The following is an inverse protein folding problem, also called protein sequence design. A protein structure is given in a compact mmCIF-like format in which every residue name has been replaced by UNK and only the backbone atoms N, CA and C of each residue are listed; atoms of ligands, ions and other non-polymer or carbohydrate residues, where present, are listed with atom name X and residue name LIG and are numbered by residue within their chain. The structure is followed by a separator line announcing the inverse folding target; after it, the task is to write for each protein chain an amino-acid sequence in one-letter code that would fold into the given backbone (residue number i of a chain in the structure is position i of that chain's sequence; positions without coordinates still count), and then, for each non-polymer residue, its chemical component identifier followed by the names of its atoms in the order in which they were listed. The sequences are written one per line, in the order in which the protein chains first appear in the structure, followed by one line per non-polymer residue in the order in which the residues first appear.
data_IF_471077785902
#
_entry.id   IF_471077785902
#
_cell.length_a   1.000
_cell.length_b   1.000
_cell.length_c   1.000
_cell.angle_alpha   90.00
_cell.angle_beta   90.00
_cell.angle_gamma   90.00
#
_symmetry.space_group_name_H-M   'P 1'
#
loop_
_entity.id
_entity.type
_entity.pdbx_description
1 polymer ?
#
# COMPACT_ATOMS: atom_id res chain seq x y z
N UNK A 1 20.46 -11.65 -14.81
CA UNK A 1 19.15 -11.59 -14.05
C UNK A 1 18.95 -10.01 -14.28
N UNK A 2 18.44 -9.14 -15.03
CA UNK A 2 18.09 -8.19 -14.73
C UNK A 2 17.35 -7.72 -13.26
N UNK A 3 18.44 -6.72 -12.55
CA UNK A 3 18.00 -6.09 -11.55
C UNK A 3 16.80 -5.03 -11.91
N UNK A 4 15.61 -5.47 -11.77
CA UNK A 4 14.63 -4.93 -11.61
C UNK A 4 14.50 -3.83 -10.53
N UNK A 5 14.71 -2.10 -10.95
CA UNK A 5 14.76 -1.21 -9.77
C UNK A 5 13.45 -1.23 -9.28
N UNK A 6 13.66 -1.35 -7.62
CA UNK A 6 12.69 -1.34 -7.37
C UNK A 6 11.61 0.12 -6.52
N UNK A 7 10.76 0.95 -6.50
CA UNK A 7 10.47 2.03 -6.03
C UNK A 7 9.36 1.76 -4.71
N UNK A 8 9.81 2.86 -3.75
CA UNK A 8 8.77 2.68 -2.34
C UNK A 8 7.83 4.20 -2.31
N UNK A 9 7.06 4.16 -2.67
CA UNK A 9 5.56 4.88 -2.78
C UNK A 9 4.29 5.23 -2.09
N UNK A 10 4.56 6.41 -1.43
CA UNK A 10 2.63 6.92 -1.13
C UNK A 10 1.97 7.02 -1.98
N UNK A 11 0.76 6.26 -1.12
CA UNK A 11 -0.41 6.41 -2.30
C UNK A 11 -0.92 7.92 -1.95
N UNK A 12 -1.42 8.69 -3.17
CA UNK A 12 -1.85 10.05 -2.44
C UNK A 12 -3.15 9.76 -2.81
N UNK A 13 -3.96 9.05 -3.69
CA UNK A 13 -5.34 8.68 -3.94
C UNK A 13 -5.69 7.48 -3.91
N UNK A 14 -7.01 6.64 -3.92
CA UNK A 14 -7.29 5.73 -3.91
C UNK A 14 -7.21 5.02 -5.42
N UNK A 15 -6.99 3.66 -5.74
CA UNK A 15 -5.67 4.13 -6.72
C UNK A 15 -5.93 1.86 -7.08
N UNK A 16 -6.31 1.58 -8.33
CA UNK A 16 -6.11 -0.17 -8.22
C UNK A 16 -4.19 -0.50 -9.23
N UNK A 17 -3.50 -1.14 -8.31
CA UNK A 17 -2.24 -1.53 -8.36
C UNK A 17 -2.35 -2.47 -8.49
N UNK A 18 -2.04 -3.28 -9.53
CA UNK A 18 -1.89 -4.96 -9.99
C UNK A 18 -2.90 -5.19 -9.63
N UNK A 19 -4.26 -5.24 -9.85
CA UNK A 19 -5.63 -5.57 -9.27
C UNK A 19 -5.91 -5.16 -7.90
N UNK A 20 -5.18 -5.13 -7.58
CA UNK A 20 -5.55 -4.73 -5.96
C UNK A 20 -5.89 -3.19 -5.65
N UNK A 21 -7.20 -3.06 -4.84
CA UNK A 21 -7.73 -1.18 -4.49
C UNK A 21 -6.57 -1.01 -3.37
N UNK A 22 -5.82 -0.09 -3.75
CA UNK A 22 -5.04 0.75 -2.47
C UNK A 22 -5.60 2.22 -2.30
N UNK A 23 -5.84 2.42 -0.72
CA UNK A 23 -6.36 3.37 -0.39
C UNK A 23 -5.22 4.41 -0.10
N UNK A 24 -5.60 5.28 -0.05
CA UNK A 24 -4.91 6.63 0.62
C UNK A 24 -3.53 7.07 1.45
N UNK A 25 -2.64 6.93 1.38
CA UNK A 25 -1.59 7.11 2.50
C UNK A 25 -1.21 5.78 2.51
N UNK A 26 -1.39 4.97 2.41
CA UNK A 26 -0.60 3.36 2.31
C UNK A 26 0.50 3.33 1.73
N UNK A 27 1.45 2.48 1.98
CA UNK A 27 2.99 1.98 1.54
C UNK A 27 2.74 1.15 0.50
N UNK A 28 3.47 1.22 -0.62
CA UNK A 28 3.63 0.49 -2.10
C UNK A 28 4.83 0.33 -2.59
N UNK A 29 5.16 -0.90 -2.18
CA UNK A 29 7.08 -1.53 -2.84
C UNK A 29 6.42 -2.02 -3.94
N UNK A 30 7.38 -2.00 -5.39
CA UNK A 30 7.27 -2.29 -6.59
C UNK A 30 8.24 -2.14 -7.80
N UNK A 31 8.33 -3.03 -8.60
CA UNK A 31 8.81 -2.39 -9.75
C UNK A 31 8.88 -0.93 -10.04
N UNK A 32 10.20 -0.50 -10.38
CA UNK A 32 10.27 1.05 -10.97
C UNK A 32 8.97 1.20 -12.67
N UNK A 33 9.09 0.13 -13.26
CA UNK A 33 8.25 -0.05 -14.79
C UNK A 33 6.55 0.42 -14.39
N UNK A 34 6.17 -0.54 -13.01
CA UNK A 34 4.99 -0.51 -13.01
C UNK A 34 4.50 0.96 -11.91
N UNK A 35 5.26 1.25 -10.92
CA UNK A 35 5.11 2.30 -9.95
C UNK A 35 5.19 3.75 -11.03
N UNK A 36 6.01 4.10 -11.61
CA UNK A 36 6.78 5.38 -12.48
C UNK A 36 5.45 5.88 -12.77
N UNK A 37 4.70 5.46 -13.80
CA UNK A 37 3.47 5.91 -14.34
C UNK A 37 2.59 6.39 -13.56
N UNK A 38 2.51 5.75 -12.22
CA UNK A 38 1.04 6.36 -11.59
C UNK A 38 2.03 7.62 -10.83
N UNK A 39 3.25 7.51 -9.90
CA UNK A 39 3.93 8.66 -10.21
C UNK A 39 3.82 10.37 -10.26
N UNK A 40 4.01 9.81 -12.10
CA UNK A 40 3.93 11.24 -13.03
C UNK A 40 2.83 11.22 -13.45
N UNK A 41 1.74 10.59 -12.82
CA UNK A 41 0.61 10.47 -13.08
C UNK A 41 -0.20 11.28 -11.56
N UNK A 42 0.28 11.41 -11.00
CA UNK A 42 0.34 12.18 -9.53
C UNK A 42 -0.67 11.21 -8.46
N UNK A 43 -1.07 9.72 -8.76
CA UNK A 43 -1.23 9.15 -8.02
C UNK A 43 -0.72 8.57 -6.79
N UNK A 44 0.55 8.40 -6.98
CA UNK A 44 1.66 8.18 -6.25
C UNK A 44 2.42 9.16 -5.46
N UNK A 45 3.21 9.55 -4.64
CA UNK A 45 4.10 10.00 -4.17
C UNK A 45 5.68 8.93 -3.59
N UNK A 46 6.94 9.55 -4.25
CA UNK A 46 8.24 9.11 -4.24
C UNK A 46 9.19 9.45 -2.57
N UNK A 47 8.07 10.70 -2.24
CA UNK A 47 8.77 11.53 -2.15
C UNK A 47 9.15 11.14 -0.33
N UNK A 48 10.50 11.39 0.32
CA UNK A 48 10.40 10.96 1.69
C UNK A 48 10.15 11.82 2.50
N UNK A 49 9.70 12.73 2.91
CA UNK A 49 8.54 13.03 3.96
C UNK A 49 7.25 12.52 4.18
N UNK A 50 6.33 12.42 3.20
CA UNK A 50 5.42 11.86 3.03
C UNK A 50 5.70 10.21 3.55
N UNK A 51 6.37 9.27 2.84
CA UNK A 51 6.98 7.87 3.15
C UNK A 51 7.15 7.86 4.87
N UNK A 52 7.41 8.80 5.21
CA UNK A 52 8.10 8.78 6.64
C UNK A 52 7.30 9.31 7.35
N UNK A 53 6.51 9.67 7.25
CA UNK A 53 5.19 10.21 7.62
C UNK A 53 4.18 8.82 7.98
N UNK A 54 3.60 8.43 6.74
CA UNK A 54 3.28 7.27 6.97
C UNK A 54 3.67 5.92 7.83
N UNK A 55 5.42 5.67 7.62
CA UNK A 55 6.22 5.10 8.04
C UNK A 55 5.93 5.18 9.90
N UNK A 56 5.85 6.47 10.26
CA UNK A 56 6.53 7.16 11.46
C UNK A 56 4.96 6.85 12.25
N UNK A 57 4.57 7.90 11.95
CA UNK A 57 3.02 8.62 12.65
C UNK A 57 2.30 7.82 12.13
N UNK A 58 1.27 7.65 10.74
CA UNK A 58 0.27 6.12 10.75
C UNK A 58 1.08 5.11 10.56
N UNK A 59 1.75 4.82 10.87
CA UNK A 59 2.52 3.18 11.00
C UNK A 59 2.10 2.31 10.18
N UNK A 60 2.10 3.13 8.81
CA UNK A 60 1.03 2.17 7.82
C UNK A 60 2.30 0.56 7.64
N UNK A 61 1.73 -0.47 6.47
CA UNK A 61 2.60 -1.15 6.37
C UNK A 61 3.06 -0.98 4.87
N UNK A 62 3.54 -1.73 4.32
CA UNK A 62 4.49 -1.81 3.13
C UNK A 62 4.01 -2.78 2.52
N UNK A 63 2.81 -2.46 1.33
CA UNK A 63 2.34 -3.29 0.56
C UNK A 63 3.68 -3.65 -0.75
N UNK A 64 3.87 -5.12 -0.34
CA UNK A 64 4.87 -5.70 -1.47
C UNK A 64 4.27 -6.47 -2.74
N UNK A 65 4.27 -5.16 -3.69
CA UNK A 65 3.59 -5.81 -4.91
C UNK A 65 4.09 -7.02 -6.22
N UNK A 66 5.67 -7.72 -5.39
CA UNK A 66 6.43 -8.62 -5.83
C UNK A 66 6.00 -9.54 -5.17
N UNK A 67 5.21 -9.82 -4.01
CA UNK A 67 5.41 -10.77 -3.19
C UNK A 67 3.70 -11.51 -4.03
N UNK A 68 4.09 -12.73 -4.01
CA UNK A 68 2.63 -13.43 -4.20
C UNK A 68 1.84 -13.55 -2.74
N UNK A 69 0.13 -12.96 -3.19
CA UNK A 69 -0.52 -12.60 -1.83
C UNK A 69 -0.46 -13.66 -0.85
N UNK A 70 0.69 -12.68 0.11
CA UNK A 70 0.57 -13.83 1.79
C UNK A 70 -1.30 -13.08 2.37
N UNK A 71 -1.92 -13.58 2.36
CA UNK A 71 -2.77 -13.59 2.97
C UNK A 71 -3.25 -11.91 4.17
N UNK A 72 -4.31 -11.78 3.23
CA UNK A 72 -5.34 -10.77 3.72
C UNK A 72 -5.65 -11.38 5.87
N UNK A 73 -4.61 -10.52 6.58
CA UNK A 73 -5.28 -11.13 7.89
C UNK A 73 -6.54 -9.69 8.13
N UNK A 74 -7.30 -10.67 7.61
CA UNK A 74 -8.71 -10.01 8.32
C UNK A 74 -9.23 -10.76 9.45
N UNK A 75 -8.39 -9.49 10.47
CA UNK A 75 -8.58 -9.67 11.83
C UNK A 75 -10.13 -8.83 12.13
N UNK A 76 -11.30 -8.91 11.80
CA UNK A 76 -12.44 -8.82 12.09
C UNK A 76 -12.81 -9.31 13.05
N UNK A 77 -11.96 -9.08 14.41
CA UNK A 77 -12.62 -9.37 15.75
C UNK A 77 -14.19 -8.72 16.08
N UNK A 78 -15.42 -9.15 15.25
CA UNK A 78 -16.82 -8.53 15.41
C UNK A 78 -16.87 -9.24 16.98
N UNK A 79 -16.57 -8.85 17.94
CA UNK A 79 -16.88 -9.51 19.30
C UNK A 79 -17.66 -8.37 19.92
N UNK A 80 -19.08 -8.17 19.78
CA UNK A 80 -19.63 -8.28 21.09
C UNK A 80 -21.29 -8.61 21.25
N UNK A 81 -21.75 -9.85 21.44
CA UNK A 81 -22.73 -10.22 22.52
C UNK A 81 -23.84 -9.31 22.48
N UNK A 82 -25.04 -9.80 22.59
CA UNK A 82 -26.25 -9.75 23.26
C UNK A 82 -27.29 -9.03 23.47
N UNK A 83 -28.83 -9.86 23.07
CA UNK A 83 -29.69 -10.14 24.42
C UNK A 83 -30.55 -10.63 23.67
N UNK A 84 -30.71 -11.44 24.46
CA UNK A 84 -31.87 -12.89 24.74
C UNK A 84 -33.30 -12.43 24.85
N UNK A 85 -34.55 -12.15 24.74
CA UNK A 85 -35.58 -12.37 25.35
C UNK A 85 -36.67 -13.49 24.60
#
# INVERSE_FOLDING_TARGET
MATTKKLLCRVLVATIIAGQEIQPNKLVKGDEALLKPLVDAGQLSSDKAGIDYCTKTLKEEVIDLDKPDSEDSDDTDSGSTGKDE
#
